data_IF_423976507618
#
_entry.id   IF_423976507618
#
_cell.length_a   1.000
_cell.length_b   1.000
_cell.length_c   1.000
_cell.angle_alpha   90.00
_cell.angle_beta   90.00
_cell.angle_gamma   90.00
#
_symmetry.space_group_name_H-M   'P 1'
#
loop_
_entity.id
_entity.type
_entity.pdbx_description
1 polymer ?
#
# COMPACT_ATOMS: atom_id res chain seq x y z
N UNK A 1 -13.14 10.58 23.70
CA UNK A 1 -12.83 9.34 22.75
C UNK A 1 -13.51 9.55 21.37
N UNK A 2 -12.51 10.05 20.08
CA UNK A 2 -13.35 9.39 19.28
C UNK A 2 -13.42 7.77 18.40
N UNK A 3 -14.65 7.92 17.85
CA UNK A 3 -15.00 6.54 18.30
C UNK A 3 -14.05 6.25 16.41
N UNK A 4 -13.64 4.96 16.57
CA UNK A 4 -12.95 4.24 15.56
C UNK A 4 -14.05 3.64 14.72
N UNK A 5 -13.73 4.78 13.23
CA UNK A 5 -15.05 4.52 12.42
C UNK A 5 -13.84 3.62 11.11
N UNK A 6 -13.93 2.23 11.43
CA UNK A 6 -13.56 0.71 10.37
C UNK A 6 -14.29 1.05 9.12
N UNK A 7 -14.14 0.99 7.92
CA UNK A 7 -14.04 1.15 6.64
C UNK A 7 -13.61 -0.47 5.90
N UNK A 8 -14.30 -1.01 5.17
CA UNK A 8 -13.94 -2.12 4.36
C UNK A 8 -12.68 -1.49 3.42
N UNK A 9 -11.81 -1.98 3.17
CA UNK A 9 -10.81 -1.64 2.34
C UNK A 9 -10.25 -2.95 1.51
N UNK A 10 -9.85 -2.66 0.68
CA UNK A 10 -8.82 -3.61 -0.87
C UNK A 10 -7.75 -3.14 -0.97
N UNK A 11 -6.55 -4.10 -1.09
CA UNK A 11 -5.14 -3.57 -1.33
C UNK A 11 -4.76 -4.61 -2.55
N UNK A 12 -3.93 -4.26 -3.33
CA UNK A 12 -3.29 -5.36 -4.29
C UNK A 12 -1.96 -5.06 -4.29
N UNK A 13 -1.33 -6.40 -4.02
CA UNK A 13 -0.08 -6.11 -3.93
C UNK A 13 0.36 -6.77 -5.81
N UNK A 14 1.13 -5.56 -6.54
CA UNK A 14 1.32 -5.46 -7.65
C UNK A 14 2.84 -5.47 -7.93
N UNK A 15 3.23 -7.04 -8.91
CA UNK A 15 4.78 -6.74 -8.80
C UNK A 15 5.00 -6.46 -10.66
N UNK A 16 6.21 -6.14 -10.57
CA UNK A 16 6.66 -6.59 -12.35
C UNK A 16 7.28 -7.22 -12.43
N UNK A 17 8.10 -7.64 -13.23
CA UNK A 17 8.77 -8.21 -14.13
C UNK A 17 10.42 -8.77 -12.95
N UNK A 18 10.66 -7.99 -12.34
CA UNK A 18 11.28 -8.31 -11.49
C UNK A 18 11.22 -8.23 -10.10
N UNK A 19 9.87 -9.31 -9.53
CA UNK A 19 9.48 -9.06 -8.54
C UNK A 19 9.23 -8.01 -7.15
N UNK A 20 9.24 -6.89 -8.04
CA UNK A 20 9.11 -5.69 -7.13
C UNK A 20 7.84 -5.30 -7.03
N UNK A 21 7.67 -5.06 -5.81
CA UNK A 21 6.03 -4.52 -5.53
C UNK A 21 5.88 -2.77 -5.54
N UNK A 22 5.25 -2.65 -5.90
CA UNK A 22 4.47 -1.44 -6.24
C UNK A 22 3.79 -0.82 -5.01
N UNK A 23 4.18 -0.03 -4.44
CA UNK A 23 3.58 0.79 -3.07
C UNK A 23 3.58 2.92 -3.50
N UNK A 24 2.58 2.91 -3.20
CA UNK A 24 1.96 4.39 -3.16
C UNK A 24 2.08 5.32 -2.25
N UNK A 25 2.51 6.92 -1.98
CA UNK A 25 2.68 7.46 -1.07
C UNK A 25 1.67 8.17 -0.59
N UNK A 26 1.17 8.22 0.39
CA UNK A 26 0.13 8.75 0.90
C UNK A 26 0.18 10.08 1.83
N UNK A 27 -0.66 11.05 1.67
CA UNK A 27 -0.65 12.04 2.80
C UNK A 27 -1.63 11.94 3.48
N UNK A 28 -1.85 11.38 4.80
CA UNK A 28 -2.93 10.93 5.55
C UNK A 28 -3.02 12.62 6.72
N UNK A 29 -4.33 13.12 6.23
CA UNK A 29 -4.18 14.22 7.11
C UNK A 29 -4.32 13.67 8.83
N UNK A 30 -3.65 14.33 10.08
CA UNK A 30 -4.42 14.09 11.16
C UNK A 30 -4.53 14.92 12.07
N UNK A 31 -4.85 15.24 13.13
CA UNK A 31 -5.16 16.65 14.31
C UNK A 31 -3.97 17.03 14.40
N UNK A 32 -2.53 16.11 14.73
CA UNK A 32 -1.29 16.40 14.80
C UNK A 32 -0.42 17.15 13.67
N UNK A 33 -0.80 17.43 13.02
CA UNK A 33 -0.30 17.79 11.64
C UNK A 33 -0.50 16.05 10.31
N UNK A 34 -0.25 15.98 9.32
CA UNK A 34 0.00 15.19 8.33
C UNK A 34 1.36 14.20 8.25
N UNK A 35 0.65 13.17 8.38
CA UNK A 35 1.27 12.28 8.22
C UNK A 35 1.89 11.56 6.38
N UNK A 36 3.00 10.53 6.48
CA UNK A 36 2.66 10.50 4.84
C UNK A 36 3.05 8.64 5.28
N UNK A 37 2.80 8.26 4.79
CA UNK A 37 2.71 6.36 5.04
C UNK A 37 2.56 5.92 3.41
N UNK A 38 3.58 4.94 3.45
CA UNK A 38 3.82 3.82 1.75
C UNK A 38 2.97 2.55 2.20
N UNK A 39 1.68 2.32 0.99
CA UNK A 39 1.13 1.04 0.93
C UNK A 39 1.05 0.79 -0.15
N UNK A 40 0.51 -0.60 -0.03
CA UNK A 40 0.27 -1.20 -1.84
C UNK A 40 -0.80 -0.44 -2.29
N UNK A 41 -1.12 -0.50 -3.15
CA UNK A 41 -2.46 0.23 -4.48
C UNK A 41 -3.47 -0.38 -3.42
N UNK A 42 -4.42 0.63 -3.60
CA UNK A 42 -5.76 0.49 -3.17
C UNK A 42 -6.66 1.38 -2.18
N UNK A 43 -7.87 1.00 -1.76
CA UNK A 43 -8.75 2.07 -0.92
C UNK A 43 -10.05 1.70 -0.23
N UNK A 44 -10.84 2.26 -0.25
CA UNK A 44 -11.81 1.77 0.35
C UNK A 44 -12.79 1.01 -0.22
N UNK A 45 -13.25 0.31 0.14
CA UNK A 45 -14.79 -0.08 -0.80
C UNK A 45 -16.21 0.35 -0.65
N UNK A 46 -16.51 1.10 -1.22
CA UNK A 46 -17.84 1.74 -1.67
C UNK A 46 -19.08 1.13 -1.48
N UNK A 47 -20.34 1.99 -0.68
CA UNK A 47 -21.52 1.17 -0.64
C UNK A 47 -22.50 0.58 -1.68
N UNK A 48 -22.42 -0.80 -1.99
CA UNK A 48 -22.95 -2.11 -2.80
C UNK A 48 -21.93 -1.85 -3.93
N UNK A 49 -20.83 -1.64 -3.87
CA UNK A 49 -19.35 -2.02 -4.70
C UNK A 49 -18.97 -3.70 -4.21
N UNK A 50 -18.59 -3.97 -5.48
CA UNK A 50 -18.36 -5.44 -5.24
C UNK A 50 -16.91 -5.61 -4.31
N UNK A 51 -16.32 -6.14 -3.62
CA UNK A 51 -14.53 -6.34 -3.42
C UNK A 51 -14.01 -6.13 -4.61
N UNK A 52 -14.47 -7.05 -5.37
CA UNK A 52 -13.65 -7.16 -6.85
C UNK A 52 -13.44 -6.10 -7.86
N UNK A 53 -14.92 -5.06 -7.54
CA UNK A 53 -15.11 -4.06 -8.60
C UNK A 53 -14.47 -3.19 -8.18
N UNK A 54 -14.33 -2.54 -6.19
CA UNK A 54 -12.91 -1.97 -5.36
C UNK A 54 -12.02 -1.79 -6.46
N UNK A 55 -11.16 -2.81 -6.17
CA UNK A 55 -9.96 -3.09 -6.19
C UNK A 55 -9.68 -2.95 -7.80
N UNK A 56 -10.61 -3.50 -8.55
CA UNK A 56 -10.07 -2.86 -10.13
C UNK A 56 -10.59 -0.90 -10.42
N UNK A 57 -11.87 -0.30 -9.83
CA UNK A 57 -11.16 1.14 -9.82
C UNK A 57 -10.17 1.97 -9.39
N UNK A 58 -9.53 1.17 -8.06
CA UNK A 58 -8.70 1.92 -7.53
C UNK A 58 -7.10 1.79 -8.44
N UNK A 59 -6.76 0.29 -9.02
CA UNK A 59 -5.89 -0.21 -9.69
C UNK A 59 -5.87 0.94 -11.02
N UNK A 60 -7.42 0.84 -11.64
CA UNK A 60 -7.20 2.05 -12.55
C UNK A 60 -6.98 3.23 -12.43
N UNK A 61 -7.19 4.23 -11.08
CA UNK A 61 -6.60 5.30 -10.61
C UNK A 61 -5.47 5.17 -11.00
N UNK A 62 -4.89 4.35 -10.32
CA UNK A 62 -3.11 4.35 -9.77
C UNK A 62 -2.37 4.13 -11.59
N UNK A 63 -2.86 3.07 -12.25
CA UNK A 63 -2.57 2.96 -13.65
C UNK A 63 -2.39 4.32 -14.64
N UNK A 64 -3.28 5.26 -14.18
CA UNK A 64 -4.20 6.53 -15.12
C UNK A 64 -3.10 7.98 -14.12
N UNK A 65 -2.63 7.43 -12.76
CA UNK A 65 -1.80 8.68 -12.19
C UNK A 65 -0.51 8.77 -13.28
N UNK A 66 -0.42 9.97 -13.05
CA UNK A 66 1.04 10.49 -13.78
C UNK A 66 2.08 11.47 -13.17
N UNK A 67 1.92 11.64 -11.61
CA UNK A 67 2.70 12.45 -11.08
C UNK A 67 4.08 11.27 -10.53
N UNK A 68 4.82 11.45 -8.91
CA UNK A 68 6.11 11.03 -8.97
C UNK A 68 5.83 10.11 -7.55
N UNK A 69 4.51 10.38 -6.90
CA UNK A 69 4.37 9.69 -6.06
C UNK A 69 4.29 8.16 -5.85
N UNK A 70 4.74 7.39 -6.82
CA UNK A 70 5.43 6.34 -6.69
C UNK A 70 6.42 5.44 -6.27
N UNK A 71 6.30 4.54 -5.44
CA UNK A 71 8.03 3.86 -4.97
C UNK A 71 8.00 2.44 -5.65
N UNK A 72 9.18 1.47 -5.66
CA UNK A 72 9.01 0.01 -6.44
C UNK A 72 10.37 -0.08 -5.36
N UNK A 73 10.34 -0.40 -4.12
CA UNK A 73 11.53 -0.99 -3.37
C UNK A 73 12.65 -1.91 -4.41
N UNK A 74 14.04 -1.88 -4.57
CA UNK A 74 14.72 -2.88 -4.80
C UNK A 74 15.13 -3.80 -3.47
N UNK A 75 14.95 -5.47 -3.75
CA UNK A 75 15.34 -6.15 -2.52
C UNK A 75 14.20 -6.25 -1.59
N UNK A 76 12.87 -6.05 -2.39
CA UNK A 76 11.41 -6.18 -1.29
C UNK A 76 11.22 -7.48 -0.65
N UNK A 77 11.99 -9.16 -1.59
CA UNK A 77 11.36 -10.16 -1.35
C UNK A 77 12.38 -10.91 -0.73
N UNK A 78 13.47 -10.35 0.00
CA UNK A 78 14.49 -10.98 1.38
C UNK A 78 13.47 -10.48 2.11
N UNK A 79 13.06 -9.42 2.74
CA UNK A 79 12.09 -9.03 4.07
C UNK A 79 10.85 -9.89 3.76
N UNK A 80 10.30 -9.94 2.80
CA UNK A 80 9.22 -10.10 3.12
C UNK A 80 8.97 -11.96 2.79
N UNK A 81 9.58 -12.39 2.19
CA UNK A 81 10.15 -13.57 2.67
C UNK A 81 9.99 -14.37 4.34
N UNK A 82 11.07 -13.61 5.12
CA UNK A 82 11.28 -13.77 6.35
C UNK A 82 10.03 -13.31 7.09
N UNK A 83 9.20 -12.52 6.04
CA UNK A 83 7.78 -12.26 7.04
C UNK A 83 7.23 -13.50 6.90
N UNK A 84 6.83 -13.85 5.42
CA UNK A 84 5.96 -15.17 5.39
C UNK A 84 6.18 -16.36 6.35
N UNK A 85 7.68 -16.26 6.36
CA UNK A 85 8.37 -17.45 7.12
C UNK A 85 8.24 -17.55 8.64
N UNK A 86 7.31 -16.59 8.85
CA UNK A 86 6.85 -16.04 10.43
C UNK A 86 7.91 -15.40 11.54
N UNK A 87 9.25 -14.88 10.74
CA UNK A 87 10.02 -13.81 11.46
C UNK A 87 10.66 -12.54 10.83
N UNK A 88 9.36 -11.52 11.66
CA UNK A 88 9.52 -10.42 11.75
C UNK A 88 11.31 -9.81 11.62
N UNK A 89 11.63 -9.33 11.17
CA UNK A 89 13.25 -8.77 11.35
C UNK A 89 13.17 -7.77 12.38
N UNK A 90 14.01 -8.14 13.43
CA UNK A 90 14.05 -7.43 14.62
C UNK A 90 14.61 -5.96 14.17
N UNK A 91 15.21 -5.72 13.12
CA UNK A 91 15.82 -3.94 12.98
C UNK A 91 15.26 -3.28 11.93
N UNK A 92 14.95 -1.87 12.26
CA UNK A 92 14.64 -0.93 10.70
C UNK A 92 15.69 -1.85 9.28
N UNK A 93 14.72 -2.18 8.23
CA UNK A 93 15.20 -2.61 7.08
C UNK A 93 15.42 -1.62 6.36
N UNK A 94 16.62 -0.82 5.86
CA UNK A 94 16.60 0.00 5.03
C UNK A 94 16.30 -0.37 3.53
N UNK A 95 15.46 -0.14 2.92
CA UNK A 95 15.32 -0.52 1.28
C UNK A 95 15.61 0.19 0.46
N UNK A 96 16.80 0.13 -0.39
CA UNK A 96 17.06 0.99 -0.94
C UNK A 96 16.66 2.23 -1.42
N UNK A 97 17.08 3.10 -1.15
CA UNK A 97 16.69 5.01 -2.05
C UNK A 97 17.66 5.20 -3.31
#
# INVERSE_FOLDING_TARGET
>A
MALVRLRRSVRAIVLDEGDRVLLCRFLLPKPTGPIVVWAAPGGGVERGESVLAALQRELREIAGYRGTDLFSPRDLATPLAALIDGRAPGAVVRLGL
#
